data_IF_205110917704
#
_entry.id   IF_205110917704
#
_cell.length_a   1.000
_cell.length_b   1.000
_cell.length_c   1.000
_cell.angle_alpha   90.00
_cell.angle_beta   90.00
_cell.angle_gamma   90.00
#
_symmetry.space_group_name_H-M   'P 1'
#
loop_
_entity.id
_entity.type
_entity.pdbx_description
1 polymer ?
#
# COMPACT_ATOMS: atom_id res chain seq x y z
N UNK A 1 -5.54 41.03 9.78
CA UNK A 1 -5.36 39.80 11.13
C UNK A 1 -5.20 38.28 9.99
N UNK A 2 -3.76 38.15 9.67
CA UNK A 2 -3.01 37.41 8.97
C UNK A 2 -2.39 36.04 10.00
N UNK A 3 -3.72 35.42 10.43
CA UNK A 3 -3.41 33.89 11.09
C UNK A 3 -2.01 33.38 10.73
N UNK A 4 -1.06 33.28 11.34
CA UNK A 4 -0.11 32.10 11.06
C UNK A 4 -1.05 30.80 11.79
N UNK A 5 -1.46 29.90 10.44
CA UNK A 5 -1.44 28.22 10.48
C UNK A 5 -0.17 27.97 10.62
N UNK A 6 0.19 27.73 11.81
CA UNK A 6 1.11 27.35 12.62
C UNK A 6 -0.37 26.11 12.95
N UNK A 7 0.24 24.72 12.28
CA UNK A 7 -0.53 23.79 12.28
C UNK A 7 -0.56 22.99 13.69
N UNK A 8 -1.70 23.27 13.79
CA UNK A 8 -2.56 22.93 15.08
C UNK A 8 -2.13 21.16 15.64
N UNK A 9 -1.52 20.89 15.48
CA UNK A 9 -1.57 19.04 15.49
C UNK A 9 -2.49 18.67 16.49
N UNK A 10 -3.55 18.96 16.44
CA UNK A 10 -4.78 17.78 17.21
C UNK A 10 -3.92 15.92 16.27
N UNK A 11 -3.52 15.38 17.02
CA UNK A 11 -3.42 14.08 17.18
C UNK A 11 -4.12 13.63 16.74
N UNK A 12 -5.30 13.19 15.49
CA UNK A 12 -5.99 12.43 14.81
C UNK A 12 -5.81 11.56 14.34
N UNK A 13 -5.00 10.70 15.51
CA UNK A 13 -4.42 9.21 14.77
C UNK A 13 -5.86 8.53 14.09
N UNK A 14 -5.97 8.82 12.98
CA UNK A 14 -7.04 7.65 12.08
C UNK A 14 -5.69 6.83 11.53
N UNK A 15 -5.20 5.99 12.57
CA UNK A 15 -4.17 4.70 11.70
C UNK A 15 -5.02 3.71 11.10
N UNK A 16 -5.82 4.37 9.89
CA UNK A 16 -5.87 3.79 8.45
C UNK A 16 -4.56 2.36 8.38
N UNK A 17 -4.23 1.69 9.04
CA UNK A 17 -3.25 0.64 8.85
C UNK A 17 -4.15 -0.50 8.31
N UNK A 18 -4.70 -0.36 7.22
CA UNK A 18 -5.43 -1.50 6.23
C UNK A 18 -4.57 -1.17 5.06
N UNK A 19 -3.41 -1.58 5.29
CA UNK A 19 -2.64 -2.65 4.48
C UNK A 19 -2.53 -3.94 4.73
N UNK A 20 -3.99 -4.58 4.01
CA UNK A 20 -4.60 -5.89 4.76
C UNK A 20 -3.22 -6.67 3.97
N UNK A 21 -2.89 -7.33 4.96
CA UNK A 21 -1.39 -7.94 4.70
C UNK A 21 -2.21 -9.58 3.78
N UNK A 22 -2.57 -9.60 2.68
CA UNK A 22 -3.09 -11.21 2.28
C UNK A 22 -2.11 -11.78 1.71
N UNK A 23 -2.14 -13.09 1.77
CA UNK A 23 -0.90 -13.68 1.23
C UNK A 23 -1.32 -14.37 0.52
N UNK A 24 -0.92 -14.95 -0.92
CA UNK A 24 -1.79 -16.30 -1.69
C UNK A 24 -1.04 -17.42 -0.96
N UNK A 25 -1.34 -18.65 -0.09
CA UNK A 25 -1.37 -19.37 0.27
C UNK A 25 -1.64 -20.64 -0.69
N UNK A 26 -0.37 -21.51 -1.48
CA UNK A 26 -1.00 -22.68 -2.39
C UNK A 26 -0.83 -23.99 -1.72
N UNK A 27 -1.61 -25.04 -2.16
CA UNK A 27 -1.77 -25.95 -1.05
C UNK A 27 -1.87 -27.06 -2.39
N UNK A 28 -1.82 -28.72 -2.22
CA UNK A 28 -1.52 -29.06 -3.22
C UNK A 28 -2.27 -30.14 -2.49
N UNK A 29 -3.33 -30.76 -2.87
CA UNK A 29 -4.68 -31.65 -2.36
C UNK A 29 -4.94 -32.96 -3.23
N UNK A 30 -5.30 -34.05 -2.99
CA UNK A 30 -5.01 -35.44 -3.53
C UNK A 30 -6.62 -35.59 -3.76
N UNK A 31 -6.89 -35.30 -5.20
CA UNK A 31 -8.30 -35.79 -5.97
C UNK A 31 -8.54 -37.48 -6.09
N UNK A 32 -7.56 -37.85 -6.78
CA UNK A 32 -7.73 -39.02 -7.13
C UNK A 32 -6.21 -40.03 -6.40
N UNK A 33 -6.77 -40.62 -5.32
CA UNK A 33 -5.30 -40.93 -4.98
C UNK A 33 -4.77 -42.32 -5.83
N UNK A 34 -3.46 -42.58 -5.73
CA UNK A 34 -2.76 -43.74 -6.84
C UNK A 34 -3.11 -44.49 -6.48
N UNK A 35 -3.93 -45.18 -7.98
CA UNK A 35 -4.12 -46.24 -8.21
C UNK A 35 -3.50 -46.95 -9.46
N UNK A 36 -4.20 -48.45 -9.55
CA UNK A 36 -3.65 -49.00 -10.46
C UNK A 36 -5.31 -49.77 -11.36
N UNK A 37 -4.93 -49.64 -12.51
CA UNK A 37 -6.60 -49.97 -13.43
C UNK A 37 -5.75 -50.68 -14.56
N UNK A 38 -6.67 -52.04 -14.36
CA UNK A 38 -6.23 -52.92 -15.73
C UNK A 38 -7.35 -52.49 -16.91
N UNK A 39 -6.87 -52.82 -18.51
CA UNK A 39 -7.61 -52.20 -19.37
C UNK A 39 -7.77 -53.29 -20.16
N UNK A 40 -8.09 -54.34 -20.70
CA UNK A 40 -8.49 -55.05 -21.59
C UNK A 40 -7.46 -54.51 -23.30
N UNK A 41 -7.04 -55.37 -24.26
CA UNK A 41 -7.13 -54.84 -25.34
C UNK A 41 -8.51 -55.08 -25.69
N UNK A 42 -8.94 -54.77 -27.24
CA UNK A 42 -10.13 -54.11 -27.72
C UNK A 42 -10.91 -55.96 -28.23
N UNK A 43 -9.63 -56.67 -28.17
CA UNK A 43 -9.86 -58.37 -28.77
C UNK A 43 -11.23 -59.04 -27.82
N UNK A 44 -10.15 -58.99 -26.53
CA UNK A 44 -10.62 -59.24 -24.91
C UNK A 44 -12.32 -58.53 -24.34
N UNK A 45 -11.73 -57.35 -24.64
CA UNK A 45 -12.94 -56.54 -24.30
C UNK A 45 -14.15 -56.65 -24.81
N UNK A 46 -14.43 -57.36 -26.23
CA UNK A 46 -15.55 -58.11 -26.79
C UNK A 46 -16.02 -59.17 -25.94
N UNK A 47 -15.24 -59.78 -25.69
CA UNK A 47 -15.29 -61.04 -24.97
C UNK A 47 -15.60 -60.83 -23.48
N UNK A 48 -16.07 -59.48 -22.94
CA UNK A 48 -16.28 -59.41 -21.20
C UNK A 48 -15.68 -58.45 -20.41
N UNK A 49 -14.48 -58.83 -21.46
CA UNK A 49 -13.51 -57.45 -20.66
C UNK A 49 -13.85 -56.04 -20.89
N UNK A 50 -12.92 -55.19 -19.86
CA UNK A 50 -12.75 -53.60 -20.00
C UNK A 50 -11.69 -53.10 -20.89
N UNK A 51 -12.10 -52.43 -22.41
CA UNK A 51 -10.82 -51.71 -22.79
C UNK A 51 -10.77 -50.29 -22.58
N UNK A 52 -11.93 -49.44 -22.00
CA UNK A 52 -12.18 -47.89 -21.51
C UNK A 52 -12.50 -48.25 -20.01
N UNK A 53 -12.13 -46.74 -19.00
CA UNK A 53 -13.08 -46.85 -17.67
C UNK A 53 -13.17 -45.04 -18.20
N UNK A 54 -13.63 -44.45 -16.89
CA UNK A 54 -13.83 -42.98 -16.41
C UNK A 54 -13.57 -43.01 -15.25
N UNK A 55 -12.78 -41.99 -14.79
CA UNK A 55 -12.75 -41.40 -13.42
C UNK A 55 -13.06 -40.22 -13.47
N UNK A 56 -14.15 -39.97 -12.20
CA UNK A 56 -14.57 -38.72 -12.17
C UNK A 56 -13.49 -38.00 -11.46
N UNK A 57 -13.53 -36.06 -11.57
CA UNK A 57 -12.34 -35.88 -11.31
C UNK A 57 -13.54 -34.32 -10.82
N UNK A 58 -13.48 -34.68 -8.74
CA UNK A 58 -13.92 -33.50 -8.35
C UNK A 58 -13.17 -32.77 -8.16
N UNK A 59 -13.28 -31.23 -8.75
CA UNK A 59 -12.34 -30.54 -8.05
C UNK A 59 -12.72 -29.50 -6.43
N UNK A 60 -11.81 -29.55 -5.88
CA UNK A 60 -11.98 -28.29 -4.56
C UNK A 60 -12.33 -27.05 -5.03
N UNK A 61 -12.95 -26.48 -4.03
CA UNK A 61 -12.74 -24.68 -4.36
C UNK A 61 -11.89 -24.23 -4.17
N UNK A 62 -11.79 -22.94 -4.69
CA UNK A 62 -10.61 -21.97 -4.93
C UNK A 62 -9.18 -23.42 -6.02
N UNK A 63 -9.74 -24.22 -6.57
CA UNK A 63 -8.71 -24.64 -7.52
C UNK A 63 -8.43 -23.70 -8.55
N UNK A 64 -6.93 -23.61 -8.68
CA UNK A 64 -6.34 -22.60 -10.04
C UNK A 64 -5.61 -23.42 -11.02
N UNK A 65 -5.23 -24.75 -10.38
CA UNK A 65 -4.84 -25.66 -11.67
C UNK A 65 -5.11 -26.79 -11.21
N UNK A 66 -4.78 -28.16 -11.57
CA UNK A 66 -5.06 -29.23 -11.01
C UNK A 66 -3.82 -30.43 -12.36
N UNK A 67 -3.55 -31.71 -12.13
CA UNK A 67 -3.31 -32.13 -12.66
C UNK A 67 -2.82 -33.06 -12.34
N UNK A 68 -2.68 -34.07 -13.33
CA UNK A 68 -3.16 -35.77 -13.74
C UNK A 68 -1.40 -36.76 -13.84
N UNK A 69 -0.94 -37.70 -13.31
CA UNK A 69 -0.13 -38.22 -13.70
C UNK A 69 -0.59 -39.22 -14.11
N UNK A 70 0.64 -40.51 -15.20
CA UNK A 70 0.30 -41.99 -15.03
C UNK A 70 1.40 -41.87 -15.65
N UNK A 71 1.58 -43.73 -15.33
CA UNK A 71 2.26 -44.64 -15.80
C UNK A 71 1.98 -45.95 -16.33
N UNK A 72 2.42 -46.49 -17.34
CA UNK A 72 1.45 -47.85 -17.96
C UNK A 72 2.72 -49.49 -17.94
N UNK A 73 1.87 -50.27 -17.39
CA UNK A 73 3.21 -51.62 -17.67
C UNK A 73 2.14 -52.43 -18.29
N UNK A 74 2.54 -53.64 -18.88
CA UNK A 74 2.25 -54.91 -19.95
C UNK A 74 1.43 -55.42 -18.66
N UNK A 75 0.50 -56.19 -19.34
CA UNK A 75 -0.07 -57.36 -18.42
C UNK A 75 -0.62 -56.33 -16.83
N UNK A 76 -1.15 -57.42 -15.68
CA UNK A 76 -1.53 -56.88 -14.75
C UNK A 76 -0.67 -56.12 -13.16
N UNK A 77 0.47 -56.75 -13.52
CA UNK A 77 1.42 -55.87 -13.02
C UNK A 77 1.88 -54.13 -12.66
N UNK A 78 1.34 -53.59 -11.73
CA UNK A 78 1.30 -52.53 -11.62
C UNK A 78 2.78 -51.79 -11.72
N UNK A 79 2.73 -50.71 -12.24
CA UNK A 79 3.68 -49.89 -11.95
C UNK A 79 4.56 -49.23 -10.57
N UNK A 80 5.34 -48.91 -10.48
CA UNK A 80 6.12 -47.75 -9.09
C UNK A 80 4.99 -47.04 -9.14
N UNK A 81 5.53 -46.89 -7.43
CA UNK A 81 4.80 -45.27 -6.87
C UNK A 81 5.49 -44.07 -7.99
N UNK A 82 4.27 -43.28 -8.40
CA UNK A 82 4.01 -41.93 -8.71
C UNK A 82 4.61 -40.62 -7.99
N UNK A 83 3.94 -40.84 -6.94
CA UNK A 83 4.22 -39.92 -5.41
C UNK A 83 3.83 -38.42 -6.54
N UNK A 84 2.96 -38.19 -7.22
CA UNK A 84 2.78 -36.85 -7.96
C UNK A 84 2.02 -36.26 -6.66
N UNK A 85 1.81 -36.21 -5.79
CA UNK A 85 1.06 -35.55 -4.53
C UNK A 85 2.73 -34.45 -3.97
N UNK A 86 3.33 -35.73 -3.09
CA UNK A 86 4.52 -35.56 -2.61
C UNK A 86 5.71 -34.54 -3.61
N UNK A 87 5.49 -35.06 -4.48
CA UNK A 87 6.45 -34.10 -5.41
C UNK A 87 6.41 -32.43 -6.05
N UNK A 88 4.93 -32.57 -6.26
CA UNK A 88 4.57 -31.10 -6.25
C UNK A 88 4.35 -30.45 -5.02
N UNK A 89 3.82 -30.99 -4.00
CA UNK A 89 4.00 -30.17 -2.65
C UNK A 89 5.05 -29.72 -2.49
N UNK A 90 6.06 -30.53 -2.75
CA UNK A 90 7.56 -29.51 -2.19
C UNK A 90 8.09 -28.60 -3.29
N UNK A 91 7.37 -28.72 -4.13
CA UNK A 91 7.65 -27.15 -5.58
C UNK A 91 6.57 -26.36 -5.31
N UNK A 92 5.75 -26.16 -4.49
CA UNK A 92 5.21 -25.03 -4.15
C UNK A 92 5.84 -24.08 -3.77
N UNK A 93 5.92 -23.00 -4.18
CA UNK A 93 6.34 -21.24 -3.97
C UNK A 93 5.52 -20.62 -3.80
N UNK A 94 5.23 -20.09 -2.61
CA UNK A 94 4.76 -18.71 -2.25
C UNK A 94 4.84 -17.68 -2.86
N UNK A 95 4.35 -16.69 -3.33
CA UNK A 95 2.84 -16.53 -3.59
C UNK A 95 2.55 -17.49 -5.00
N UNK A 96 3.43 -17.87 -5.73
CA UNK A 96 3.74 -18.20 -7.10
C UNK A 96 2.99 -19.64 -7.17
N UNK A 97 2.76 -20.36 -6.52
CA UNK A 97 2.46 -21.71 -6.67
C UNK A 97 3.17 -22.58 -7.56
N UNK A 98 2.96 -23.38 -8.19
CA UNK A 98 3.79 -24.24 -8.99
C UNK A 98 4.67 -23.87 -10.71
N UNK A 99 5.70 -23.28 -10.97
CA UNK A 99 5.87 -22.95 -12.41
C UNK A 99 6.38 -24.18 -13.12
N UNK A 100 6.36 -23.54 -14.48
CA UNK A 100 6.73 -24.42 -15.49
C UNK A 100 7.91 -25.37 -15.73
N UNK A 101 8.82 -24.38 -14.65
CA UNK A 101 9.88 -25.38 -14.14
C UNK A 101 10.22 -26.27 -13.35
N UNK A 102 9.46 -25.98 -12.21
CA UNK A 102 9.28 -26.81 -11.42
C UNK A 102 8.53 -28.06 -11.52
N UNK A 103 7.61 -27.68 -12.56
CA UNK A 103 7.06 -28.84 -13.57
C UNK A 103 7.65 -30.11 -13.93
N UNK A 104 8.35 -29.74 -14.58
CA UNK A 104 9.26 -30.47 -15.73
C UNK A 104 9.99 -31.16 -14.98
N UNK A 105 10.67 -30.84 -13.95
CA UNK A 105 11.55 -31.62 -12.87
C UNK A 105 10.96 -33.04 -11.85
N UNK A 106 9.30 -33.08 -12.31
CA UNK A 106 8.82 -33.76 -12.03
C UNK A 106 9.06 -35.46 -12.48
N UNK A 107 9.39 -36.55 -11.51
CA UNK A 107 9.69 -37.45 -12.40
C UNK A 107 8.75 -38.83 -12.07
N UNK A 108 8.53 -39.68 -13.16
CA UNK A 108 7.27 -40.31 -12.80
C UNK A 108 8.26 -41.82 -13.56
N UNK A 109 7.57 -42.56 -13.09
CA UNK A 109 8.24 -44.29 -13.55
C UNK A 109 7.78 -44.49 -15.44
N UNK A 110 9.05 -45.71 -15.91
CA UNK A 110 9.35 -44.89 -17.38
C UNK A 110 7.86 -46.32 -18.14
N UNK A 111 6.88 -45.55 -18.24
CA UNK A 111 6.03 -46.88 -19.26
C UNK A 111 6.37 -47.22 -20.60
N UNK A 112 5.51 -48.74 -20.50
CA UNK A 112 5.89 -49.69 -21.51
C UNK A 112 4.98 -50.19 -22.03
N UNK A 113 3.75 -49.69 -22.27
CA UNK A 113 2.57 -49.51 -22.92
C UNK A 113 2.15 -48.19 -23.27
N UNK A 114 1.29 -48.25 -24.69
CA UNK A 114 0.64 -46.81 -24.91
C UNK A 114 -0.88 -46.78 -24.35
N UNK A 115 -1.75 -45.48 -23.85
CA UNK A 115 -3.10 -45.27 -23.54
C UNK A 115 -3.44 -44.11 -24.04
N UNK A 116 -4.34 -43.78 -24.96
CA UNK A 116 -4.91 -42.79 -25.12
C UNK A 116 -5.74 -42.29 -23.12
N UNK A 117 -5.44 -40.66 -23.17
CA UNK A 117 -6.36 -40.06 -21.98
C UNK A 117 -7.13 -39.22 -22.47
N UNK A 118 -8.41 -38.90 -22.37
CA UNK A 118 -9.04 -37.82 -22.99
C UNK A 118 -9.78 -37.07 -21.27
N UNK A 119 -10.06 -35.95 -21.82
CA UNK A 119 -10.52 -35.19 -20.80
C UNK A 119 -12.25 -34.87 -20.93
N UNK A 120 -12.78 -34.66 -20.47
CA UNK A 120 -14.72 -34.85 -20.95
C UNK A 120 -15.18 -34.33 -19.79
N UNK A 121 -16.42 -34.07 -20.22
CA UNK A 121 -17.21 -33.75 -19.47
C UNK A 121 -18.06 -34.72 -19.07
N UNK A 122 -19.53 -34.99 -18.68
CA UNK A 122 -20.23 -36.40 -18.15
C UNK A 122 -20.83 -37.27 -19.27
N UNK A 123 -21.59 -35.53 -20.04
CA UNK A 123 -22.00 -36.54 -21.19
C UNK A 123 -21.41 -37.17 -22.19
N UNK A 124 -19.97 -36.64 -22.32
CA UNK A 124 -19.31 -37.46 -23.20
C UNK A 124 -18.41 -38.54 -22.97
N UNK A 125 -18.33 -38.34 -21.34
CA UNK A 125 -18.07 -39.71 -20.54
C UNK A 125 -18.42 -40.51 -20.28
N UNK A 126 -20.10 -40.13 -21.10
CA UNK A 126 -21.52 -41.53 -21.44
C UNK A 126 -20.87 -42.03 -22.59
N UNK A 127 -21.18 -41.08 -23.53
CA UNK A 127 -21.11 -41.54 -24.58
C UNK A 127 -19.15 -42.47 -25.05
N UNK A 128 -18.23 -41.97 -24.49
CA UNK A 128 -16.95 -42.42 -24.28
C UNK A 128 -17.28 -43.70 -24.06
N UNK A 129 -18.08 -44.30 -23.02
CA UNK A 129 -18.49 -45.72 -22.46
C UNK A 129 -19.04 -46.65 -23.04
N UNK A 130 -19.85 -46.23 -23.96
CA UNK A 130 -21.06 -46.57 -25.28
C UNK A 130 -19.89 -46.59 -26.30
N UNK A 131 -18.80 -46.59 -26.60
CA UNK A 131 -17.40 -47.11 -27.57
C UNK A 131 -18.28 -46.21 -28.77
N UNK A 132 -19.05 -44.93 -28.77
CA UNK A 132 -19.85 -43.92 -30.06
C UNK A 132 -18.09 -43.28 -30.55
N UNK A 133 -17.19 -44.04 -31.01
CA UNK A 133 -15.77 -42.90 -31.35
C UNK A 133 -15.63 -43.38 -32.99
N UNK A 134 -16.15 -43.84 -33.85
CA UNK A 134 -15.59 -44.65 -34.89
C UNK A 134 -16.72 -44.72 -35.87
N UNK A 135 -17.48 -44.32 -35.88
CA UNK A 135 -18.12 -43.66 -37.36
C UNK A 135 -19.27 -42.71 -37.07
N UNK A 136 -18.27 -41.33 -37.37
CA UNK A 136 -19.53 -40.02 -36.88
C UNK A 136 -19.57 -40.13 -35.39
N UNK A 137 -18.41 -40.20 -35.34
CA UNK A 137 -18.86 -40.43 -33.59
C UNK A 137 -18.69 -39.29 -32.68
N UNK A 138 -18.90 -39.36 -31.37
CA UNK A 138 -20.09 -38.30 -30.87
C UNK A 138 -20.01 -37.92 -29.44
N UNK A 139 -18.79 -38.30 -29.05
CA UNK A 139 -17.80 -37.41 -27.85
C UNK A 139 -16.96 -36.47 -27.85
N UNK A 140 -17.40 -35.78 -27.36
CA UNK A 140 -16.06 -34.31 -27.38
C UNK A 140 -15.45 -34.39 -26.28
N UNK A 141 -13.70 -33.50 -26.93
CA UNK A 141 -13.26 -33.64 -25.15
C UNK A 141 -12.03 -32.61 -25.33
N UNK A 142 -11.48 -31.97 -24.02
CA UNK A 142 -10.57 -31.22 -24.38
C UNK A 142 -9.38 -31.47 -24.51
N UNK A 143 -8.85 -31.00 -25.78
CA UNK A 143 -7.53 -31.87 -26.24
C UNK A 143 -6.26 -30.72 -25.11
N UNK A 144 -6.38 -30.26 -24.48
CA UNK A 144 -5.27 -29.38 -23.76
C UNK A 144 -4.71 -30.40 -22.73
N UNK A 145 -5.98 -30.75 -22.47
CA UNK A 145 -5.93 -31.99 -20.65
C UNK A 145 -5.67 -33.23 -21.70
N UNK A 146 -5.79 -33.55 -22.57
CA UNK A 146 -5.78 -34.72 -23.06
C UNK A 146 -4.78 -35.22 -23.84
N UNK A 147 -4.14 -36.85 -23.84
CA UNK A 147 -2.77 -37.35 -24.31
C UNK A 147 -3.29 -38.70 -24.72
N UNK A 148 -2.91 -39.15 -26.14
CA UNK A 148 -2.47 -39.82 -27.06
C UNK A 148 -1.43 -40.42 -27.24
N UNK A 149 -1.52 -42.09 -27.58
CA UNK A 149 -0.45 -42.71 -27.78
C UNK A 149 0.65 -42.53 -27.07
N UNK A 150 0.35 -42.24 -25.39
CA UNK A 150 1.24 -42.40 -24.79
C UNK A 150 1.66 -43.25 -23.55
N UNK A 151 3.09 -43.51 -23.41
CA UNK A 151 3.32 -44.14 -22.13
C UNK A 151 3.44 -43.89 -20.40
N UNK A 152 4.39 -42.43 -20.56
CA UNK A 152 3.84 -41.82 -19.28
C UNK A 152 3.94 -40.58 -19.67
N UNK A 153 2.64 -39.58 -18.57
CA UNK A 153 2.71 -38.42 -18.22
C UNK A 153 3.15 -37.62 -17.23
N UNK A 154 2.98 -36.36 -17.16
CA UNK A 154 2.41 -35.74 -16.06
C UNK A 154 1.74 -34.41 -17.11
N UNK A 155 0.82 -34.02 -16.88
CA UNK A 155 -0.15 -33.03 -17.33
C UNK A 155 -1.24 -32.11 -16.64
N UNK A 156 -0.50 -31.07 -16.70
CA UNK A 156 -1.10 -29.90 -16.05
C UNK A 156 -2.63 -29.65 -16.54
N UNK A 157 -3.29 -29.54 -16.26
CA UNK A 157 -5.09 -28.68 -16.37
C UNK A 157 -5.28 -27.61 -15.86
N UNK A 158 -6.28 -26.62 -16.45
CA UNK A 158 -6.44 -25.50 -15.99
C UNK A 158 -7.33 -25.46 -15.45
N UNK A 159 -8.32 -24.56 -14.17
CA UNK A 159 -9.28 -25.14 -13.34
C UNK A 159 -10.32 -24.70 -14.38
N UNK A 160 -10.58 -23.80 -15.32
CA UNK A 160 -11.61 -22.96 -15.72
C UNK A 160 -12.72 -24.00 -16.87
N UNK A 161 -12.36 -25.04 -16.07
CA UNK A 161 -13.23 -26.36 -17.31
C UNK A 161 -14.36 -26.45 -16.44
N UNK A 162 -15.91 -26.86 -16.88
CA UNK A 162 -17.02 -26.83 -16.34
C UNK A 162 -17.17 -28.22 -15.89
N UNK A 163 -17.31 -28.44 -13.69
CA UNK A 163 -17.44 -29.72 -13.38
C UNK A 163 -18.43 -30.34 -13.92
N UNK A 164 -19.19 -30.99 -13.73
CA UNK A 164 -17.99 -32.29 -12.86
C UNK A 164 -17.40 -33.04 -14.07
N UNK A 165 -16.23 -32.91 -14.44
CA UNK A 165 -14.84 -33.13 -15.06
C UNK A 165 -14.73 -35.01 -15.13
N UNK A 166 -14.07 -35.85 -16.17
CA UNK A 166 -13.91 -37.34 -16.65
C UNK A 166 -12.60 -37.41 -16.92
N UNK A 167 -11.67 -37.78 -16.71
CA UNK A 167 -10.67 -38.79 -17.09
C UNK A 167 -11.27 -39.77 -18.14
N UNK A 168 -11.56 -39.92 -18.87
CA UNK A 168 -11.78 -41.48 -19.71
C UNK A 168 -10.03 -42.22 -20.20
N UNK A 169 -10.15 -43.07 -20.07
CA UNK A 169 -9.03 -44.55 -20.46
C UNK A 169 -8.91 -45.09 -20.91
N UNK A 170 -8.27 -45.11 -22.50
CA UNK A 170 -8.60 -46.42 -23.58
C UNK A 170 -7.24 -46.86 -24.02
N UNK A 171 -7.43 -48.05 -23.85
CA UNK A 171 -6.42 -49.08 -24.47
C UNK A 171 -6.42 -48.91 -26.12
N UNK A 172 -5.44 -48.22 -26.45
CA UNK A 172 -5.67 -48.38 -28.06
C UNK A 172 -5.21 -50.05 -28.57
N UNK A 173 -4.42 -50.64 -28.04
CA UNK A 173 -4.47 -51.81 -28.63
C UNK A 173 -5.33 -52.92 -28.86
N UNK A 174 -5.09 -53.20 -29.93
CA UNK A 174 -6.60 -54.48 -29.95
C UNK A 174 -6.12 -55.94 -29.34
N UNK A 175 -4.78 -56.10 -28.94
CA UNK A 175 -5.18 -58.03 -28.34
C UNK A 175 -4.33 -57.76 -27.18
N UNK A 176 -3.29 -56.80 -26.93
CA UNK A 176 -2.95 -56.47 -25.48
C UNK A 176 -3.51 -55.65 -24.84
N UNK A 177 -3.73 -56.43 -23.62
CA UNK A 177 -3.77 -55.38 -21.91
C UNK A 177 -2.66 -54.93 -21.03
N UNK A 178 -3.23 -53.85 -20.22
CA UNK A 178 -2.19 -52.83 -19.60
C UNK A 178 -3.09 -52.76 -18.67
N UNK A 179 -1.92 -52.40 -17.80
CA UNK A 179 -2.02 -51.61 -16.63
C UNK A 179 -1.76 -50.66 -16.30
N UNK A 180 -2.73 -49.33 -16.59
CA UNK A 180 -2.22 -47.84 -15.86
C UNK A 180 -2.51 -47.50 -14.03
N UNK A 181 -1.02 -46.91 -13.57
CA UNK A 181 -0.87 -46.50 -12.31
C UNK A 181 -1.47 -44.95 -12.68
N UNK A 182 -2.31 -44.20 -11.80
CA UNK A 182 -2.70 -43.08 -11.92
C UNK A 182 -2.96 -42.02 -11.08
N UNK A 183 -2.39 -40.88 -10.79
CA UNK A 183 -2.64 -40.18 -9.32
C UNK A 183 -3.33 -38.90 -10.33
N UNK A 184 -4.43 -38.44 -9.47
CA UNK A 184 -4.71 -36.81 -9.97
C UNK A 184 -4.75 -35.52 -8.17
N UNK A 185 -4.37 -34.98 -8.78
CA UNK A 185 -3.83 -33.57 -7.37
C UNK A 185 -4.56 -32.13 -7.76
N UNK A 186 -5.12 -31.70 -7.35
CA UNK A 186 -5.21 -30.41 -7.65
C UNK A 186 -4.77 -29.33 -6.59
N UNK A 187 -4.29 -27.61 -7.03
CA UNK A 187 -3.53 -27.03 -6.36
C UNK A 187 -4.75 -25.93 -6.17
N UNK A 188 -4.59 -25.85 -4.77
CA UNK A 188 -5.41 -24.49 -4.47
C UNK A 188 -4.44 -23.49 -3.97
N UNK A 189 -5.87 -22.36 -4.42
CA UNK A 189 -5.18 -20.94 -4.03
C UNK A 189 -5.80 -20.31 -2.57
N UNK A 190 -5.27 -19.96 -1.73
CA UNK A 190 -6.22 -19.00 -0.25
C UNK A 190 -5.83 -17.90 -0.17
N UNK A 191 -6.36 -17.09 0.06
CA UNK A 191 -5.47 -15.66 0.78
C UNK A 191 -5.91 -15.91 2.32
N UNK A 192 -4.59 -15.78 2.97
CA UNK A 192 -4.45 -15.93 3.72
C UNK A 192 -3.86 -14.70 4.28
N UNK A 193 -4.53 -13.86 5.51
CA UNK A 193 -4.03 -12.71 6.40
C UNK A 193 -2.82 -13.10 7.36
N UNK A 194 -1.92 -12.57 6.74
CA UNK A 194 -0.25 -12.26 7.85
C UNK A 194 -0.69 -11.12 8.73
N UNK A 195 -0.42 -11.15 10.03
CA UNK A 195 -0.35 -10.00 10.98
C UNK A 195 0.82 -9.89 10.83
N UNK A 196 2.17 -9.69 10.22
CA UNK A 196 2.84 -9.21 10.08
C UNK A 196 3.88 -7.84 9.53
N UNK A 197 4.34 -7.51 9.83
CA UNK A 197 4.78 -5.75 10.04
C UNK A 197 5.64 -5.74 8.55
N UNK A 198 5.00 -5.31 7.82
CA UNK A 198 5.44 -4.92 6.20
C UNK A 198 5.90 -3.29 6.08
N UNK A 199 7.30 -2.86 5.06
CA UNK A 199 8.04 -1.59 4.91
C UNK A 199 6.78 -0.76 5.09
N UNK A 200 6.14 -0.74 4.00
CA UNK A 200 4.58 0.33 4.09
C UNK A 200 4.32 0.70 5.42
N UNK A 201 3.45 -0.02 6.39
CA UNK A 201 3.16 -0.14 8.02
C UNK A 201 4.58 0.13 8.98
N UNK A 202 5.42 -0.08 8.79
CA UNK A 202 6.61 0.01 9.45
C UNK A 202 7.18 1.39 9.17
N UNK A 203 7.16 2.24 7.91
CA UNK A 203 7.37 3.63 7.45
C UNK A 203 6.90 4.62 7.39
N UNK A 204 5.22 4.38 7.96
CA UNK A 204 3.95 4.92 8.83
C UNK A 204 4.34 4.56 9.93
N UNK A 205 4.51 4.03 10.52
CA UNK A 205 4.95 4.41 12.66
C UNK A 205 5.91 5.10 12.52
N UNK A 206 6.97 4.98 11.52
CA UNK A 206 7.98 6.39 11.69
C UNK A 206 7.49 7.61 11.19
N UNK A 207 6.95 7.45 10.49
CA UNK A 207 6.36 9.05 9.90
C UNK A 207 5.53 9.86 10.95
N UNK A 208 4.31 8.66 11.38
CA UNK A 208 3.62 9.26 12.39
C UNK A 208 4.45 10.06 13.39
N UNK A 209 5.62 9.40 14.02
CA UNK A 209 6.25 9.64 14.97
C UNK A 209 7.04 11.06 14.57
N UNK A 210 7.78 11.35 13.12
CA UNK A 210 8.42 12.12 13.16
C UNK A 210 7.71 13.64 13.24
N UNK A 211 6.64 13.25 12.57
CA UNK A 211 5.01 14.34 12.74
C UNK A 211 4.75 14.55 14.02
N UNK A 212 4.35 13.81 15.11
CA UNK A 212 4.58 14.27 16.35
C UNK A 212 5.63 15.29 17.28
N UNK A 213 6.72 15.62 16.46
CA UNK A 213 7.61 16.65 16.78
C UNK A 213 7.50 17.90 15.89
N UNK A 214 7.91 19.26 16.70
CA UNK A 214 7.66 20.27 15.85
C UNK A 214 8.92 20.71 14.97
N UNK A 215 10.22 19.65 14.75
CA UNK A 215 11.35 19.60 14.09
C UNK A 215 11.42 18.12 13.73
N UNK A 216 11.70 17.98 12.51
CA UNK A 216 12.49 16.69 11.95
C UNK A 216 13.68 16.57 11.58
N UNK A 217 14.41 16.87 12.79
CA UNK A 217 15.74 17.16 12.34
C UNK A 217 16.52 15.45 12.31
N UNK A 218 17.49 15.53 12.46
CA UNK A 218 18.56 14.31 12.72
C UNK A 218 18.46 13.49 14.02
N UNK A 219 18.17 14.18 15.15
CA UNK A 219 17.87 13.59 16.12
C UNK A 219 16.42 13.32 16.68
N UNK A 220 15.59 13.40 15.93
CA UNK A 220 13.96 13.21 16.01
C UNK A 220 14.06 11.92 15.12
N UNK A 221 14.52 11.94 14.25
CA UNK A 221 14.78 10.40 13.72
C UNK A 221 15.20 9.76 14.11
N UNK A 222 16.23 9.48 14.39
CA UNK A 222 16.78 8.60 15.69
C UNK A 222 16.33 8.49 16.74
N UNK A 223 15.41 8.84 17.20
CA UNK A 223 14.66 8.87 18.40
C UNK A 223 13.54 7.83 17.93
N UNK A 224 13.04 8.39 17.16
CA UNK A 224 11.67 7.66 15.98
C UNK A 224 11.85 6.49 15.73
N UNK A 225 13.40 5.90 15.16
CA UNK A 225 13.63 4.63 14.82
C UNK A 225 13.89 3.90 15.83
N UNK A 226 14.19 4.27 17.08
CA UNK A 226 13.90 3.29 17.83
C UNK A 226 12.40 3.30 18.75
N UNK A 227 11.68 4.30 18.76
CA UNK A 227 10.49 4.34 18.70
C UNK A 227 9.52 3.14 18.34
N UNK A 228 9.87 3.26 16.24
CA UNK A 228 9.72 2.41 15.50
C UNK A 228 10.01 0.63 15.84
N UNK A 229 11.13 0.48 16.41
CA UNK A 229 11.53 -0.99 16.36
C UNK A 229 10.77 -1.09 17.75
N UNK A 230 10.61 -0.52 19.00
CA UNK A 230 10.06 -0.70 20.41
C UNK A 230 8.63 -1.30 19.94
N UNK A 231 7.84 -1.09 18.96
CA UNK A 231 6.50 -0.61 18.35
C UNK A 231 6.53 -2.19 17.61
N UNK A 232 7.28 -2.41 17.12
CA UNK A 232 7.76 -4.11 15.96
C UNK A 232 7.80 -4.60 17.35
N UNK A 233 8.30 -4.91 17.72
CA UNK A 233 8.75 -5.74 18.79
C UNK A 233 8.24 -6.04 19.81
N UNK A 234 7.16 -5.07 20.33
CA UNK A 234 5.92 -5.26 21.20
C UNK A 234 4.31 -5.31 20.84
N UNK A 235 4.20 -5.22 19.28
CA UNK A 235 2.72 -5.35 18.81
C UNK A 235 3.17 -5.95 17.26
N UNK A 236 1.69 -6.72 17.35
CA UNK A 236 1.77 -6.91 15.61
C UNK A 236 1.03 -5.88 15.37
N UNK A 237 0.52 -5.77 13.55
CA UNK A 237 -0.03 -4.53 13.25
C UNK A 237 -1.71 -4.69 13.72
N UNK A 238 -2.34 -5.78 13.67
CA UNK A 238 -3.68 -5.79 13.92
C UNK A 238 -3.61 -5.13 15.56
N UNK A 239 -2.72 -6.09 16.04
CA UNK A 239 -2.44 -5.69 18.32
C UNK A 239 -2.93 -4.07 17.92
N UNK A 240 -1.83 -3.71 17.45
CA UNK A 240 -1.06 -1.96 17.32
C UNK A 240 -2.87 -1.39 17.13
N UNK A 241 -3.29 -1.55 16.04
CA UNK A 241 -4.42 -0.55 15.26
C UNK A 241 -5.89 -0.70 16.32
N UNK A 242 -5.96 -1.57 17.43
CA UNK A 242 -6.61 -1.94 17.86
C UNK A 242 -6.64 -0.75 19.57
N UNK A 243 -5.59 0.00 19.59
CA UNK A 243 -5.32 0.26 20.27
C UNK A 243 -5.70 1.36 20.97
N UNK A 244 -6.75 2.05 21.94
CA UNK A 244 -7.04 3.63 22.31
C UNK A 244 -6.49 4.57 21.98
N UNK A 245 -7.43 5.40 21.49
CA UNK A 245 -6.35 6.79 21.70
C UNK A 245 -5.57 7.12 22.95
N UNK A 246 -6.47 6.71 23.79
CA UNK A 246 -5.78 7.31 25.44
C UNK A 246 -4.48 6.45 25.36
N UNK A 247 -4.62 5.14 25.11
CA UNK A 247 -3.28 4.09 25.35
C UNK A 247 -2.26 4.12 23.92
N UNK A 248 -2.58 4.40 22.94
CA UNK A 248 -1.58 4.84 21.55
C UNK A 248 -0.83 6.77 22.13
N UNK A 249 -1.85 7.31 23.09
CA UNK A 249 -1.01 8.92 23.35
C UNK A 249 -0.01 8.21 24.70
N UNK A 250 -0.53 7.62 25.36
CA UNK A 250 0.96 7.16 26.87
C UNK A 250 1.77 6.05 25.93
N UNK A 251 1.59 5.97 25.34
CA UNK A 251 2.53 4.03 24.45
C UNK A 251 3.57 5.73 23.91
N UNK A 252 3.37 6.44 23.12
CA UNK A 252 4.04 7.24 22.26
C UNK A 252 4.79 7.84 22.51
N UNK A 253 4.19 8.63 24.40
CA UNK A 253 4.78 9.09 25.22
C UNK A 253 5.93 8.70 26.19
N UNK A 254 5.60 7.26 26.18
CA UNK A 254 6.18 6.67 27.63
C UNK A 254 7.57 6.18 26.50
N UNK A 255 7.74 5.39 25.33
CA UNK A 255 8.33 5.21 24.07
C UNK A 255 9.35 6.36 23.54
N UNK A 256 8.77 7.11 23.17
CA UNK A 256 9.50 8.35 22.73
C UNK A 256 10.44 8.79 23.83
N UNK A 257 9.99 8.79 25.33
CA UNK A 257 10.50 9.88 26.56
C UNK A 257 11.88 8.35 26.68
N UNK A 258 11.56 7.21 26.74
CA UNK A 258 12.43 5.99 26.70
C UNK A 258 13.63 6.20 25.80
N UNK A 259 13.09 6.35 24.11
CA UNK A 259 14.32 6.45 22.94
C UNK A 259 14.88 7.34 23.44
N UNK A 260 14.31 8.76 23.46
CA UNK A 260 15.22 9.80 24.34
C UNK A 260 15.88 9.90 25.38
N UNK A 261 15.72 9.27 26.04
CA UNK A 261 16.83 8.60 27.39
C UNK A 261 17.79 7.96 27.14
N UNK A 262 17.75 6.71 26.20
CA UNK A 262 18.81 5.99 25.38
C UNK A 262 19.79 6.32 24.80
N UNK A 263 19.22 7.56 23.83
CA UNK A 263 20.01 8.10 23.01
C UNK A 263 20.95 9.24 23.44
N UNK A 264 20.42 9.67 24.83
CA UNK A 264 21.08 11.05 25.55
C UNK A 264 20.46 12.46 25.00
N UNK A 265 19.51 12.02 24.23
CA UNK A 265 18.70 13.14 23.59
C UNK A 265 17.55 14.03 24.22
N UNK A 266 17.39 13.23 25.96
CA UNK A 266 16.21 13.87 26.67
C UNK A 266 16.11 15.56 26.72
N UNK A 267 17.30 16.44 25.92
CA UNK A 267 17.22 18.26 25.67
C UNK A 267 16.12 18.37 24.90
N UNK A 268 16.28 17.88 23.69
CA UNK A 268 15.07 17.96 22.61
C UNK A 268 13.90 17.81 22.93
N UNK A 269 13.06 16.93 23.81
CA UNK A 269 11.87 16.66 24.18
C UNK A 269 11.60 17.92 25.21
N UNK A 270 12.41 18.65 25.93
CA UNK A 270 11.70 20.17 26.35
C UNK A 270 12.00 20.82 25.36
N UNK A 271 12.89 21.08 24.24
CA UNK A 271 13.20 21.78 22.93
C UNK A 271 12.05 21.92 22.25
N UNK A 272 11.53 20.61 22.08
CA UNK A 272 9.44 20.71 21.44
C UNK A 272 8.57 20.81 22.35
N UNK A 273 8.82 20.52 23.49
CA UNK A 273 7.59 21.53 24.51
C UNK A 273 7.60 22.63 24.34
N UNK A 274 8.54 23.49 23.95
CA UNK A 274 9.10 25.19 24.34
C UNK A 274 8.57 25.15 23.37
N UNK A 275 8.77 24.48 22.00
CA UNK A 275 8.33 25.34 20.93
C UNK A 275 6.63 25.27 20.82
N UNK A 276 5.85 23.89 20.97
CA UNK A 276 4.64 23.79 21.10
C UNK A 276 4.18 25.25 22.26
N UNK A 277 4.51 25.17 23.14
CA UNK A 277 4.27 26.43 24.38
C UNK A 277 4.25 27.84 23.30
N UNK A 278 4.91 27.79 22.53
CA UNK A 278 5.28 29.26 22.02
C UNK A 278 4.31 29.30 20.99
N UNK A 279 4.25 28.07 20.36
CA UNK A 279 3.32 28.04 19.09
C UNK A 279 1.43 28.22 19.88
N UNK A 280 1.48 27.93 20.83
CA UNK A 280 -0.22 28.52 21.77
C UNK A 280 0.15 29.66 22.18
N UNK A 281 0.96 30.32 22.68
CA UNK A 281 1.28 31.84 23.11
C UNK A 281 1.10 32.67 22.01
N UNK A 282 2.11 32.10 20.86
CA UNK A 282 1.57 33.41 19.60
C UNK A 282 0.26 33.48 18.86
N UNK A 283 -0.58 32.29 19.12
CA UNK A 283 -1.85 32.67 18.36
C UNK A 283 -2.86 33.32 19.53
N UNK A 284 -2.53 33.43 21.02
CA UNK A 284 -2.88 34.16 21.79
C UNK A 284 -2.73 35.42 21.38
N UNK A 285 -1.55 35.47 21.31
CA UNK A 285 -0.76 37.04 21.07
C UNK A 285 -1.61 37.88 19.97
N UNK A 286 -1.86 36.66 19.36
CA UNK A 286 -2.24 37.41 17.37
C UNK A 286 -3.54 38.14 18.00
N UNK A 287 -4.39 37.07 18.73
CA UNK A 287 -5.84 37.31 19.16
C UNK A 287 -5.91 38.86 19.35
N UNK A 288 -5.21 38.96 21.00
CA UNK A 288 -4.98 39.91 21.25
C UNK A 288 -4.35 40.77 21.32
N UNK A 289 -3.68 40.91 19.70
CA UNK A 289 -2.38 42.03 18.79
C UNK A 289 -1.20 42.49 19.95
N UNK A 290 -0.85 41.83 20.82
CA UNK A 290 0.10 41.64 21.75
C UNK A 290 1.43 41.48 20.71
N UNK A 291 2.10 42.97 20.00
CA UNK A 291 2.93 42.85 18.94
C UNK A 291 4.27 42.57 19.98
N UNK A 292 4.47 43.20 20.94
CA UNK A 292 5.64 43.38 21.13
C UNK A 292 6.00 41.94 22.09
N UNK A 293 4.86 41.25 22.66
CA UNK A 293 5.62 39.96 23.46
C UNK A 293 5.02 38.86 21.79
N UNK A 294 4.62 39.10 21.10
CA UNK A 294 4.52 38.34 19.62
C UNK A 294 5.87 38.08 19.28
N UNK A 295 6.66 39.68 19.20
CA UNK A 295 7.56 39.46 18.59
C UNK A 295 8.59 38.50 19.12
N UNK A 296 8.79 39.03 20.48
CA UNK A 296 9.69 37.98 21.48
C UNK A 296 9.39 36.70 21.50
N UNK A 297 7.94 35.76 21.19
CA UNK A 297 8.08 34.77 21.00
C UNK A 297 8.34 34.63 19.82
N UNK A 298 8.36 34.77 18.76
CA UNK A 298 8.51 34.74 17.31
C UNK A 298 10.49 34.61 17.34
N UNK A 299 10.83 35.71 17.75
CA UNK A 299 12.26 35.51 17.95
C UNK A 299 12.86 33.99 18.60
N UNK A 300 12.46 33.97 19.87
CA UNK A 300 12.45 32.32 20.74
C UNK A 300 12.74 31.76 19.20
N UNK A 301 11.40 31.10 18.78
CA UNK A 301 11.09 30.09 17.82
C UNK A 301 11.66 30.01 17.00
N UNK A 302 12.89 30.68 16.51
CA UNK A 302 14.22 31.28 15.56
C UNK A 302 15.46 30.64 16.47
N UNK A 303 15.59 30.96 17.42
CA UNK A 303 16.62 30.49 18.41
C UNK A 303 16.19 28.83 18.57
N UNK A 304 15.21 28.68 18.03
CA UNK A 304 14.93 26.88 19.02
C UNK A 304 15.21 26.09 17.53
N UNK A 305 15.60 26.40 16.13
CA UNK A 305 15.82 26.79 15.39
C UNK A 305 14.09 26.15 14.10
N UNK A 306 13.32 26.91 14.83
CA UNK A 306 12.22 26.68 14.15
C UNK A 306 12.21 28.06 12.79
N UNK A 307 13.27 27.71 11.44
CA UNK A 307 13.44 28.73 10.78
C UNK A 307 12.60 28.58 9.22
N UNK A 308 11.67 28.96 9.01
CA UNK A 308 10.46 28.91 8.25
C UNK A 308 10.17 29.65 7.85
N UNK A 309 9.84 30.16 6.58
CA UNK A 309 9.01 31.28 5.70
C UNK A 309 7.45 32.29 6.70
N UNK A 310 6.78 30.99 7.55
CA UNK A 310 5.46 31.54 8.37
C UNK A 310 6.13 32.14 9.50
N UNK A 311 7.55 32.11 10.20
CA UNK A 311 7.55 32.94 11.55
C UNK A 311 8.41 34.04 10.96
N UNK A 312 9.05 34.17 9.99
CA UNK A 312 9.33 35.34 9.12
C UNK A 312 8.16 36.63 8.94
N UNK A 313 6.90 35.98 8.39
CA UNK A 313 6.29 36.61 7.86
C UNK A 313 5.43 37.48 8.86
N UNK A 314 5.10 36.42 10.07
CA UNK A 314 4.90 36.95 11.48
C UNK A 314 5.32 37.87 11.47
N UNK A 315 6.55 37.75 12.11
CA UNK A 315 7.82 38.42 12.77
C UNK A 315 7.94 39.46 11.89
N UNK A 316 7.65 40.13 10.46
CA UNK A 316 7.82 40.91 9.79
C UNK A 316 6.48 41.85 9.64
N UNK A 317 5.20 41.66 10.20
CA UNK A 317 4.13 42.15 10.36
C UNK A 317 4.23 42.89 11.90
N UNK A 318 5.08 41.79 12.96
CA UNK A 318 4.74 42.64 14.30
C UNK A 318 5.59 43.95 13.86
N UNK A 319 7.34 43.45 13.30
CA UNK A 319 7.88 44.70 13.63
C UNK A 319 7.38 45.92 12.76
N UNK A 320 6.69 45.63 11.63
CA UNK A 320 5.74 46.61 10.73
C UNK A 320 4.66 47.48 12.27
N UNK A 321 3.97 46.21 12.88
CA UNK A 321 3.32 46.99 13.39
C UNK A 321 3.71 47.79 14.64
N UNK A 322 4.69 47.82 15.12
CA UNK A 322 5.64 48.30 16.31
C UNK A 322 6.54 49.42 15.48
N UNK A 323 6.95 49.73 14.55
CA UNK A 323 7.58 51.11 13.84
C UNK A 323 9.00 50.14 13.51
N UNK A 324 9.08 49.32 13.71
CA UNK A 324 10.72 48.34 13.24
C UNK A 324 10.95 48.29 11.92
N UNK A 325 11.23 49.24 10.99
CA UNK A 325 10.85 49.08 9.48
C UNK A 325 12.33 48.58 9.11
N UNK A 326 13.35 48.79 9.64
CA UNK A 326 14.41 47.85 9.15
C UNK A 326 15.07 46.43 9.55
N UNK A 327 13.99 46.62 10.73
CA UNK A 327 13.69 44.89 11.25
C UNK A 327 13.67 43.95 10.33
N UNK A 328 11.71 44.64 9.59
CA UNK A 328 10.82 43.96 9.03
C UNK A 328 11.27 43.86 7.64
N UNK A 329 12.45 44.72 7.11
CA UNK A 329 12.73 44.47 5.89
C UNK A 329 13.55 43.53 5.80
N UNK A 330 14.83 43.25 7.08
CA UNK A 330 15.55 41.76 7.20
C UNK A 330 14.84 40.77 6.98
N UNK A 331 13.30 40.71 7.87
CA UNK A 331 12.53 39.49 7.80
C UNK A 331 12.03 39.39 6.74
N UNK A 332 11.23 40.26 5.72
CA UNK A 332 11.12 40.06 4.81
C UNK A 332 11.69 39.42 3.65
N UNK A 333 13.51 39.78 3.76
CA UNK A 333 14.09 39.52 2.79
C UNK A 333 14.18 37.89 3.21
N UNK A 334 14.62 37.30 4.49
CA UNK A 334 14.75 36.26 4.59
C UNK A 334 13.64 35.31 4.32
N UNK A 335 12.25 35.73 4.92
CA UNK A 335 10.75 35.26 4.30
C UNK A 335 10.86 34.63 2.59
N UNK A 336 11.17 35.70 2.03
CA UNK A 336 11.42 36.13 0.88
C UNK A 336 12.47 34.95 0.02
N UNK A 337 13.16 34.37 0.76
CA UNK A 337 14.29 33.94 -0.31
C UNK A 337 13.70 32.60 0.46
N UNK A 338 12.75 32.18 0.89
CA UNK A 338 12.78 31.18 1.33
C UNK A 338 11.39 30.52 0.73
N UNK A 339 10.93 31.53 -0.03
CA UNK A 339 9.59 31.12 0.13
C UNK A 339 8.91 32.81 -0.81
N UNK A 340 9.51 32.93 -2.47
CA UNK A 340 9.36 33.86 -2.65
C UNK A 340 7.95 34.44 -3.35
N UNK A 341 7.46 33.23 -3.45
CA UNK A 341 5.51 33.37 -4.30
C UNK A 341 4.72 33.61 -3.32
N UNK A 342 5.06 33.80 -1.40
CA UNK A 342 4.21 33.90 -0.79
C UNK A 342 2.94 34.97 -0.51
N UNK A 343 2.16 34.70 -0.66
CA UNK A 343 1.42 36.30 -0.91
C UNK A 343 1.19 36.84 0.26
N UNK A 344 1.42 36.64 1.69
CA UNK A 344 1.44 37.25 2.75
C UNK A 344 2.95 38.05 3.05
N UNK A 345 3.63 37.58 2.63
CA UNK A 345 4.93 37.66 2.18
C UNK A 345 5.01 39.20 1.52
N UNK A 346 4.66 38.53 0.44
CA UNK A 346 4.38 40.06 -0.62
C UNK A 346 3.55 41.38 -0.02
N UNK A 347 2.50 41.02 0.66
CA UNK A 347 1.63 41.91 1.00
C UNK A 347 2.57 42.31 2.42
N UNK A 348 2.73 41.96 3.12
CA UNK A 348 4.03 42.39 4.25
C UNK A 348 5.03 43.42 3.47
N UNK A 349 5.46 42.95 2.46
CA UNK A 349 6.41 44.42 1.58
C UNK A 349 5.96 44.81 0.87
N UNK A 350 4.64 44.98 0.83
CA UNK A 350 3.91 46.31 0.06
C UNK A 350 3.62 46.91 1.36
N UNK A 351 3.09 46.65 2.28
CA UNK A 351 2.30 47.03 3.83
C UNK A 351 3.98 48.06 4.41
N UNK A 352 5.44 47.50 4.10
CA UNK A 352 6.62 47.90 4.31
C UNK A 352 6.48 48.68 3.47
N UNK A 353 6.56 48.82 1.95
CA UNK A 353 6.60 50.42 1.22
C UNK A 353 6.02 51.50 1.99
N UNK A 354 4.51 51.05 1.77
CA UNK A 354 3.51 51.80 1.80
C UNK A 354 3.97 52.58 3.56
N UNK A 355 4.14 52.16 4.57
CA UNK A 355 4.37 52.65 5.33
C UNK A 355 5.99 54.04 6.19
N UNK A 356 6.91 53.32 4.41
CA UNK A 356 8.10 53.89 4.31
C UNK A 356 7.90 54.68 3.33
N UNK A 357 6.73 55.71 3.02
CA UNK A 357 6.36 56.54 1.89
C UNK A 357 6.99 56.33 0.63
N UNK A 358 7.30 54.33 0.19
CA UNK A 358 7.26 54.15 -1.13
C UNK A 358 5.96 53.84 -1.73
N UNK A 359 5.50 54.72 -2.58
CA UNK A 359 3.99 54.65 -2.28
C UNK A 359 3.75 53.55 -3.73
N UNK A 360 4.82 53.73 -4.77
CA UNK A 360 4.99 53.49 -6.46
C UNK A 360 5.24 51.73 -6.12
N UNK A 361 6.09 51.43 -5.62
CA UNK A 361 6.60 50.41 -4.58
C UNK A 361 5.54 49.09 -4.36
N UNK A 362 5.03 49.89 -3.19
CA UNK A 362 3.84 49.46 -2.58
C UNK A 362 2.70 49.19 -3.86
N UNK A 363 2.32 50.16 -4.63
CA UNK A 363 0.72 49.86 -5.45
C UNK A 363 1.27 48.81 -6.40
N UNK A 364 2.81 48.66 -6.88
CA UNK A 364 2.71 48.20 -7.59
C UNK A 364 2.34 46.81 -7.52
N UNK A 365 3.03 45.75 -6.11
CA UNK A 365 2.68 44.60 -5.54
C UNK A 365 1.16 44.51 -5.49
N UNK A 366 0.42 45.49 -4.82
CA UNK A 366 -0.71 45.55 -4.52
C UNK A 366 -1.94 45.06 -5.40
N UNK A 367 -1.55 46.00 -7.11
CA UNK A 367 -2.50 45.61 -7.89
C UNK A 367 -1.95 44.28 -8.79
N UNK A 368 -0.90 43.97 -8.88
CA UNK A 368 -0.51 42.67 -9.25
C UNK A 368 -0.94 41.23 -8.74
N UNK A 369 -1.11 41.23 -7.11
CA UNK A 369 -2.11 40.24 -6.38
C UNK A 369 -3.38 40.52 -5.88
N UNK A 370 -3.82 41.52 -6.40
CA UNK A 370 -5.82 42.01 -5.81
C UNK A 370 -6.40 41.15 -5.92
N UNK A 371 -6.34 40.39 -6.95
CA UNK A 371 -7.63 39.09 -6.89
C UNK A 371 -7.34 37.78 -7.08
N UNK A 372 -6.18 37.84 -6.27
CA UNK A 372 -5.21 36.10 -6.24
C UNK A 372 -6.42 36.27 -4.48
N UNK A 373 -5.89 34.50 -4.68
CA UNK A 373 -6.56 33.82 -3.20
C UNK A 373 -5.71 33.51 -2.11
N UNK A 374 -5.52 34.16 -0.88
CA UNK A 374 -4.94 33.70 -0.14
C UNK A 374 -5.28 31.96 0.80
N UNK A 375 -4.55 31.73 1.34
CA UNK A 375 -4.63 30.24 1.73
C UNK A 375 -5.60 30.26 2.82
N UNK A 376 -5.87 31.24 3.46
CA UNK A 376 -7.20 31.68 4.64
C UNK A 376 -8.75 31.90 3.38
N UNK A 377 -8.47 31.64 2.16
CA UNK A 377 -9.62 32.11 1.14
C UNK A 377 -9.86 33.45 0.74
N UNK A 378 -9.47 34.00 1.70
CA UNK A 378 -9.75 35.26 1.40
C UNK A 378 -9.04 35.86 0.07
N UNK A 379 -9.25 37.05 -0.41
CA UNK A 379 -8.69 37.53 -1.79
C UNK A 379 -7.37 38.63 -0.82
N UNK A 380 -6.78 38.81 -1.45
CA UNK A 380 -4.88 39.60 -1.62
C UNK A 380 -5.83 41.53 -0.66
N UNK A 381 -6.79 41.24 -1.70
CA UNK A 381 -6.96 42.91 -1.29
C UNK A 381 -7.79 43.43 -0.24
N UNK A 382 -8.65 41.67 0.49
CA UNK A 382 -9.05 42.14 1.22
C UNK A 382 -8.30 41.80 2.68
N UNK A 383 -7.31 41.63 2.70
CA UNK A 383 -5.84 41.20 3.73
C UNK A 383 -5.35 42.95 3.89
N UNK A 384 -4.86 43.42 2.27
CA UNK A 384 -4.31 44.63 2.34
C UNK A 384 -5.45 45.94 2.99
N UNK A 385 -6.75 45.40 2.60
CA UNK A 385 -7.80 46.62 3.84
C UNK A 385 -7.63 46.30 4.77
N UNK A 386 -7.82 44.75 5.94
CA UNK A 386 -7.29 44.63 7.02
C UNK A 386 -6.25 45.48 7.58
N UNK A 387 -4.76 45.36 6.88
CA UNK A 387 -3.84 46.19 7.27
C UNK A 387 -3.88 47.08 7.56
N UNK A 388 -4.16 47.89 6.44
CA UNK A 388 -4.67 49.48 6.01
C UNK A 388 -5.15 49.86 7.55
N UNK A 389 -6.59 48.97 8.15
CA UNK A 389 -7.11 49.37 9.18
C UNK A 389 -6.34 49.36 10.28
N UNK A 390 -5.59 48.18 10.66
CA UNK A 390 -4.90 47.73 11.49
C UNK A 390 -3.58 48.86 12.07
N UNK A 391 -3.00 49.35 10.71
CA UNK A 391 -2.07 50.40 10.63
C UNK A 391 -2.52 51.92 11.28
N UNK A 392 -3.97 51.93 10.89
CA UNK A 392 -4.90 53.23 11.39
C UNK A 392 -5.21 53.44 12.65
N UNK A 393 -5.36 51.91 13.05
CA UNK A 393 -5.83 51.58 14.58
C UNK A 393 -4.63 52.11 15.57
N UNK A 394 -3.24 51.66 14.99
CA UNK A 394 -1.77 52.19 15.74
C UNK A 394 -1.74 53.62 15.33
N UNK A 395 -2.17 54.01 14.56
CA UNK A 395 -1.94 55.77 14.57
C UNK A 395 -0.71 55.69 13.02
N UNK A 396 -0.38 54.31 12.34
CA UNK A 396 1.02 54.75 11.25
C UNK A 396 0.11 55.28 9.88
N UNK A 397 -0.91 55.35 9.96
CA UNK A 397 -1.45 56.39 8.58
C UNK A 397 -0.74 57.06 8.28
N UNK A 398 -0.70 56.74 6.51
CA UNK A 398 -0.22 58.79 5.60
C UNK A 398 -1.37 58.83 4.12
N UNK A 399 -0.92 60.22 3.97
CA UNK A 399 -1.88 60.15 2.82
C UNK A 399 -2.24 58.86 1.47
N UNK A 400 -0.92 58.15 1.55
CA UNK A 400 -1.42 57.41 0.72
C UNK A 400 -2.04 55.92 0.87
N UNK A 401 -2.27 55.76 2.17
CA UNK A 401 -4.09 54.85 2.42
C UNK A 401 -4.79 55.25 1.99
N UNK A 402 -5.49 56.48 1.45
CA UNK A 402 -6.75 57.01 0.85
C UNK A 402 -6.48 56.66 -0.62
N UNK A 403 -5.38 56.81 -1.57
CA UNK A 403 -4.80 56.70 -2.50
C UNK A 403 -4.79 55.10 -2.68
N UNK A 404 -4.43 54.23 -1.88
CA UNK A 404 -4.33 52.71 -1.87
C UNK A 404 -5.78 52.38 -1.80
N UNK A 405 -6.60 52.40 -1.43
CA UNK A 405 -8.16 52.07 -0.73
C UNK A 405 -8.96 52.25 -2.46
N UNK A 406 -8.59 53.51 -3.04
CA UNK A 406 -9.29 54.11 -4.20
C UNK A 406 -9.15 52.82 -5.47
N UNK A 407 -7.63 52.98 -5.51
CA UNK A 407 -6.78 52.23 -6.57
C UNK A 407 -7.63 50.61 -6.52
N UNK A 408 -7.41 49.96 -5.07
CA UNK A 408 -7.53 48.64 -4.65
C UNK A 408 -9.53 48.53 -4.69
N UNK A 409 -10.57 49.58 -4.79
CA UNK A 409 -11.50 49.44 -5.02
C UNK A 409 -11.97 48.75 -3.43
N UNK A 410 -11.28 49.27 -2.35
CA UNK A 410 -11.81 48.21 -0.81
C UNK A 410 -11.99 50.02 -0.14
N UNK A 411 -13.33 49.15 0.99
CA UNK A 411 -13.27 50.62 1.96
C UNK A 411 -12.71 50.58 3.15
#
# INVERSE_FOLDING_TARGET
MRIVLLFSLSLFFSLDISAQNYTTQHKIETIVAQRSIYLNGGARASMGGKSRVTIPVHLPKNTVRWYYSFSTSPGESGTDNLNLLLQLSSMVVAPAGITRTALSNVQIPTGSASIDVYLMNQANADAFLQKVDNNGGTFYYNRDGSVFNTRQAVVPVNANLNNPLYLGLKNPSTMDGINITIEVVAETAEEVYQDEWVSESMDKVFEDCINSFSLGDAVHKQICNCFKDKIIAAYTPSSFSMLSNSDLNKLYSDYIKSCAEQSGQSSVLQKDKRIRELDELIKGQTITKDYVDQEKSLLELLTLGVDNYHVYNSLAYCQLCLKKYDEAKKSLTIGLGKNPTDLFLLGNLGDYYLLTNQYDQAIQIFLQYKNEKLEDKRRFKEAVASDLKEFERLGLSNDDFIKVRKELRIN
#
